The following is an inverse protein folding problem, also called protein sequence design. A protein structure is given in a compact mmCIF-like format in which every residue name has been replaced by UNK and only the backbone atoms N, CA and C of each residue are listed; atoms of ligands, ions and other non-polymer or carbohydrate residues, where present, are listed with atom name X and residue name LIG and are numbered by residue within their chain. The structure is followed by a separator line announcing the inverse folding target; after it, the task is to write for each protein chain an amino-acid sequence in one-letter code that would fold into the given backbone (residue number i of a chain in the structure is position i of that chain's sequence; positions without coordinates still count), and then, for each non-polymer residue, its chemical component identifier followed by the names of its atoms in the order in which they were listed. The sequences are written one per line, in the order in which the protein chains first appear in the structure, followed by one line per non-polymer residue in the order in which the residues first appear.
data_IF_308950357535
#
_entry.id   IF_308950357535
#
_cell.length_a   1.000
_cell.length_b   1.000
_cell.length_c   1.000
_cell.angle_alpha   90.00
_cell.angle_beta   90.00
_cell.angle_gamma   90.00
#
_symmetry.space_group_name_H-M   'P 1'
#
loop_
_entity.id
_entity.type
_entity.pdbx_description
1 polymer ?
#
# COMPACT_ATOMS: atom_id res chain seq x y z
N UNK A 1 -7.95 -4.21 1.69
CA UNK A 1 -7.80 -3.97 0.62
C UNK A 1 -6.17 -3.34 -0.08
N UNK A 2 -5.59 -2.72 1.08
CA UNK A 2 -4.25 -2.17 1.40
C UNK A 2 -3.17 -4.07 1.03
N UNK A 3 -3.42 -4.83 1.50
CA UNK A 3 -2.25 -6.06 1.60
C UNK A 3 -2.61 -6.21 -0.37
N UNK A 4 -3.71 -6.63 -0.66
CA UNK A 4 -3.91 -6.50 -2.12
C UNK A 4 -3.37 -5.74 -2.90
N UNK A 5 -3.23 -4.44 -2.74
CA UNK A 5 -2.73 -3.51 -3.64
C UNK A 5 -0.86 -3.53 -3.49
N UNK A 6 -0.42 -3.99 -2.13
CA UNK A 6 0.90 -4.52 -2.38
C UNK A 6 1.45 -5.43 -2.75
N UNK A 7 0.32 -6.65 -2.42
CA UNK A 7 1.08 -7.91 -2.94
C UNK A 7 0.89 -7.70 -4.61
N UNK A 8 -0.51 -7.24 -5.32
CA UNK A 8 -0.03 -7.11 -6.81
C UNK A 8 0.74 -6.24 -7.47
N UNK A 9 1.48 -5.18 -6.19
CA UNK A 9 2.71 -4.61 -6.56
C UNK A 9 3.71 -5.24 -6.55
N UNK A 10 4.02 -6.10 -5.74
CA UNK A 10 5.17 -7.16 -5.23
C UNK A 10 5.19 -8.25 -6.11
N UNK A 11 4.44 -8.84 -6.85
CA UNK A 11 4.08 -9.76 -8.01
C UNK A 11 3.83 -9.70 -9.06
N UNK A 12 3.57 -8.53 -9.46
CA UNK A 12 3.35 -8.09 -11.21
C UNK A 12 3.97 -6.68 -11.41
N UNK A 13 4.44 -5.96 -10.83
CA UNK A 13 5.66 -4.62 -10.73
C UNK A 13 4.73 -3.23 -10.43
N UNK A 14 5.53 -2.47 -11.33
CA UNK A 14 5.15 -1.10 -11.03
C UNK A 14 3.70 -0.80 -11.67
N UNK A 15 3.37 -1.08 -13.20
CA UNK A 15 2.08 -0.22 -14.14
C UNK A 15 1.05 -1.28 -13.27
N UNK A 16 0.76 -2.41 -13.39
CA UNK A 16 -0.26 -3.34 -12.65
C UNK A 16 -0.75 -3.05 -10.82
N UNK A 17 0.29 -2.89 -10.63
CA UNK A 17 0.39 -1.97 -9.07
C UNK A 17 -0.55 -0.97 -9.24
N UNK A 18 0.49 0.00 -10.13
CA UNK A 18 -0.35 1.31 -10.23
C UNK A 18 -1.79 1.29 -10.50
N UNK A 19 -2.39 0.84 -11.76
CA UNK A 19 -3.62 0.66 -12.01
C UNK A 19 -4.66 0.09 -11.21
N UNK A 20 -4.04 -0.89 -10.02
CA UNK A 20 -5.15 -1.61 -9.06
C UNK A 20 -5.37 -0.56 -8.10
N UNK A 21 -3.84 0.17 -7.49
CA UNK A 21 -3.91 0.67 -6.60
C UNK A 21 -4.75 1.90 -6.88
N UNK A 22 -5.34 2.56 -8.11
CA UNK A 22 -5.63 3.84 -8.62
C UNK A 22 -7.24 3.33 -8.40
N UNK A 23 -7.64 2.44 -9.15
CA UNK A 23 -8.86 1.57 -9.04
C UNK A 23 -9.39 1.03 -7.69
N UNK A 24 -8.64 0.23 -6.70
CA UNK A 24 -9.20 0.15 -5.89
C UNK A 24 -9.18 1.23 -4.67
N UNK A 25 -8.43 2.44 -4.63
CA UNK A 25 -8.59 3.00 -3.73
C UNK A 25 -9.31 4.05 -4.14
N UNK A 26 -9.70 4.54 -5.68
CA UNK A 26 -11.25 4.54 -6.08
C UNK A 26 -12.25 4.52 -5.48
N UNK A 27 -12.35 2.90 -5.16
CA UNK A 27 -13.12 2.05 -4.65
C UNK A 27 -13.63 2.57 -2.89
N UNK A 28 -12.33 2.34 -2.54
CA UNK A 28 -12.10 2.85 -1.17
C UNK A 28 -12.52 4.51 -0.83
N UNK A 29 -12.06 5.18 -1.52
CA UNK A 29 -12.20 7.04 -1.34
C UNK A 29 -14.37 6.67 -1.58
N UNK A 30 -14.94 6.38 -2.82
CA UNK A 30 -16.19 6.05 -2.65
C UNK A 30 -16.78 5.47 -1.44
N UNK A 31 -16.50 4.15 -0.65
CA UNK A 31 -17.16 3.27 0.13
C UNK A 31 -16.80 3.90 1.62
N UNK A 32 -15.89 4.96 2.01
CA UNK A 32 -15.08 4.60 3.19
C UNK A 32 -13.64 5.74 3.31
N UNK A 33 -14.54 7.17 2.05
CA UNK A 33 -13.76 7.88 2.33
C UNK A 33 -13.58 8.94 3.19
N UNK A 34 -12.30 9.50 3.84
CA UNK A 34 -12.26 10.16 4.89
C UNK A 34 -13.45 11.21 5.09
N UNK A 35 -13.59 11.48 6.32
CA UNK A 35 -14.79 12.74 5.55
C UNK A 35 -14.34 13.98 5.88
N UNK A 36 -14.35 15.26 5.44
CA UNK A 36 -14.49 16.48 5.53
C UNK A 36 -14.77 17.46 6.12
N UNK A 37 -15.30 18.27 7.17
CA UNK A 37 -15.94 19.68 7.46
C UNK A 37 -15.53 20.54 6.23
N UNK A 38 -16.36 20.65 5.85
CA UNK A 38 -16.03 22.11 4.85
C UNK A 38 -16.54 23.70 6.06
N UNK A 39 -15.63 24.28 5.36
CA UNK A 39 -16.26 25.65 6.13
C UNK A 39 -17.45 26.54 6.52
N UNK A 40 -18.52 25.77 5.78
CA UNK A 40 -19.96 26.01 6.08
C UNK A 40 -20.54 24.80 7.24
N UNK A 41 -19.61 23.89 7.74
CA UNK A 41 -19.83 22.72 8.54
C UNK A 41 -20.64 21.53 8.18
N UNK A 42 -20.35 21.26 7.05
CA UNK A 42 -21.41 20.48 5.80
C UNK A 42 -20.12 19.02 5.49
N UNK A 43 -20.59 17.70 6.00
CA UNK A 43 -19.75 16.85 6.32
C UNK A 43 -19.59 16.13 4.72
N UNK A 44 -18.38 16.65 4.40
CA UNK A 44 -18.42 15.88 2.66
C UNK A 44 -17.13 14.48 2.81
N UNK A 45 -17.22 13.82 1.93
CA UNK A 45 -16.73 12.17 1.68
C UNK A 45 -15.50 13.18 1.02
N UNK A 46 -14.02 13.12 1.21
CA UNK A 46 -12.83 13.16 0.73
C UNK A 46 -12.40 12.16 -0.42
N UNK A 47 -13.01 12.62 -2.28
CA UNK A 47 -11.83 11.66 -3.04
C UNK A 47 -10.99 11.88 -3.57
N UNK A 48 -9.95 11.21 -3.47
CA UNK A 48 -8.78 11.15 -4.11
C UNK A 48 -7.36 10.66 -3.10
N UNK A 49 -7.87 10.99 -1.27
CA UNK A 49 -7.12 10.82 -0.76
C UNK A 49 -6.52 8.87 -0.76
N UNK A 50 -7.60 8.04 -0.71
CA UNK A 50 -7.65 6.92 -1.11
C UNK A 50 -6.88 6.11 -2.37
N UNK A 51 -7.20 7.13 -3.28
CA UNK A 51 -6.47 6.64 -4.65
C UNK A 51 -4.92 7.31 -4.60
N UNK A 52 -4.69 8.30 -3.85
CA UNK A 52 -3.11 8.61 -3.62
C UNK A 52 -2.33 7.41 -3.18
N UNK A 53 -3.04 7.13 -1.76
CA UNK A 53 -2.27 6.93 -0.91
C UNK A 53 -2.44 4.68 -1.54
N UNK A 54 -3.23 4.41 -1.84
CA UNK A 54 -2.89 3.21 -2.50
C UNK A 54 -2.54 3.26 -3.62
N UNK A 55 -2.34 4.36 -4.98
CA UNK A 55 -0.97 4.34 -5.85
C UNK A 55 0.30 4.11 -5.05
N UNK A 56 0.21 5.24 -3.95
CA UNK A 56 2.09 5.17 -3.25
C UNK A 56 2.14 3.69 -2.94
N UNK A 57 0.91 3.06 -1.75
CA UNK A 57 1.51 1.74 -1.60
C UNK A 57 1.88 0.61 -2.63
N UNK A 58 1.34 0.82 -3.65
CA UNK A 58 1.33 -0.06 -4.76
C UNK A 58 2.99 0.07 -5.55
N UNK A 59 3.27 1.34 -5.41
CA UNK A 59 4.54 1.92 -6.18
C UNK A 59 5.50 1.73 -4.97
N UNK A 60 5.49 1.67 -4.00
CA UNK A 60 6.64 1.53 -2.85
C UNK A 60 6.80 -0.09 -2.97
N UNK A 61 5.09 -0.99 -2.95
CA UNK A 61 5.71 -2.34 -2.56
C UNK A 61 6.47 -2.95 -4.43
N UNK A 62 5.92 -2.52 -5.13
CA UNK A 62 6.63 -2.72 -6.84
C UNK A 62 8.39 -2.70 -6.33
N UNK A 63 8.63 -1.68 -5.60
CA UNK A 63 10.32 -1.06 -5.56
C UNK A 63 10.99 -2.81 -4.79
N UNK A 64 10.10 -3.43 -4.33
CA UNK A 64 10.85 -4.96 -3.89
C UNK A 64 10.42 -6.06 -5.12
N UNK A 65 9.83 -5.51 -6.05
CA UNK A 65 10.26 -6.53 -7.28
C UNK A 65 11.05 -6.94 -7.91
N UNK A 66 11.98 -7.67 -7.26
CA UNK A 66 12.86 -7.93 -7.80
C UNK A 66 13.00 -9.58 -8.16
N UNK A 67 13.58 -10.02 -9.44
CA UNK A 67 13.82 -11.06 -10.03
C UNK A 67 13.83 -12.41 -8.52
N UNK A 68 14.70 -12.08 -7.91
CA UNK A 68 14.91 -12.98 -6.84
C UNK A 68 14.09 -13.21 -5.84
N UNK A 69 13.55 -11.52 -5.48
CA UNK A 69 12.68 -11.90 -4.56
C UNK A 69 10.69 -12.32 -4.81
N UNK A 70 10.62 -11.74 -6.05
CA UNK A 70 9.39 -12.23 -5.81
C UNK A 70 8.99 -14.10 -6.51
N UNK A 71 10.06 -14.48 -6.40
CA UNK A 71 10.02 -15.77 -6.13
C UNK A 71 9.76 -16.40 -4.65
N UNK A 72 10.08 -15.68 -3.48
CA UNK A 72 9.99 -15.89 -2.11
C UNK A 72 8.96 -15.50 -1.35
N UNK A 73 7.72 -16.18 -1.14
CA UNK A 73 6.55 -15.71 -0.43
C UNK A 73 7.34 -15.57 0.86
N UNK A 74 7.81 -15.79 1.95
CA UNK A 74 8.43 -14.96 2.79
C UNK A 74 8.67 -13.78 2.78
N UNK A 75 9.14 -12.90 1.81
CA UNK A 75 9.53 -11.63 1.17
C UNK A 75 8.31 -10.70 0.81
N UNK A 76 7.30 -11.39 0.31
CA UNK A 76 5.72 -10.83 0.35
C UNK A 76 5.40 -10.52 1.32
N UNK A 77 5.73 -11.26 2.95
CA UNK A 77 4.60 -11.11 4.13
C UNK A 77 5.88 -10.07 4.43
N UNK A 78 7.07 -9.76 4.83
CA UNK A 78 8.26 -8.74 5.04
C UNK A 78 7.29 -7.03 3.95
N UNK A 79 7.65 -7.41 2.59
CA UNK A 79 6.97 -6.59 1.79
C UNK A 79 5.53 -5.67 2.45
N UNK A 80 4.60 -6.71 2.89
CA UNK A 80 3.11 -6.22 3.50
C UNK A 80 3.39 -5.81 4.98
N UNK A 81 4.10 -6.52 5.59
CA UNK A 81 4.62 -5.67 6.97
C UNK A 81 4.99 -4.18 7.29
N UNK A 82 6.38 -3.84 6.00
CA UNK A 82 6.96 -2.92 6.43
C UNK A 82 6.01 -1.53 5.35
N UNK A 83 5.33 -2.04 4.51
CA UNK A 83 4.20 -0.70 3.69
C UNK A 83 3.06 -1.03 4.71
N UNK A 84 2.57 -2.39 5.79
CA UNK A 84 1.51 -1.24 6.42
C UNK A 84 2.21 -0.18 7.80
N UNK A 85 2.99 -0.71 8.29
CA UNK A 85 4.20 0.42 9.15
C UNK A 85 4.24 1.83 8.59
N UNK A 86 4.85 1.64 7.52
CA UNK A 86 4.65 2.65 6.76
C UNK A 86 3.60 3.68 6.93
N UNK A 87 2.59 3.17 6.20
CA UNK A 87 1.39 3.68 6.28
C UNK A 87 0.57 4.32 7.50
N UNK A 88 0.54 3.60 8.80
CA UNK A 88 0.31 4.05 9.92
C UNK A 88 1.39 4.86 10.16
N UNK A 89 2.71 4.72 10.30
CA UNK A 89 3.37 5.71 11.46
C UNK A 89 2.97 7.04 10.40
N UNK A 90 2.81 7.38 9.32
CA UNK A 90 2.56 8.49 8.23
C UNK A 90 1.50 8.94 8.47
N UNK A 91 0.46 7.89 8.25
CA UNK A 91 -1.28 8.10 9.25
C UNK A 91 -0.95 9.12 10.22
N UNK A 92 -0.49 9.08 11.41
CA UNK A 92 -0.11 9.37 12.75
C UNK A 92 0.71 10.67 12.76
N UNK A 93 1.25 10.43 11.91
CA UNK A 93 2.25 11.79 11.72
C UNK A 93 1.46 12.74 10.85
N UNK A 94 0.86 12.33 10.00
CA UNK A 94 0.04 13.47 9.06
C UNK A 94 -1.39 14.27 9.97
N UNK A 95 -1.53 12.86 11.12
CA UNK A 95 -3.17 13.51 12.01
C UNK A 95 -2.47 14.63 13.01
N UNK A 96 -0.72 13.95 13.74
CA UNK A 96 -0.67 15.02 14.51
C UNK A 96 -0.20 16.50 13.74
N UNK A 97 0.57 16.79 12.68
CA UNK A 97 0.42 17.83 12.11
C UNK A 97 -0.47 18.63 11.69
N UNK A 98 -1.82 17.81 11.34
CA UNK A 98 -2.83 18.54 11.21
C UNK A 98 -3.57 18.94 12.02
N UNK A 99 -3.34 18.43 13.43
CA UNK A 99 -4.07 18.46 14.91
C UNK A 99 -3.37 20.39 15.16
N UNK A 100 -1.83 19.74 15.12
CA UNK A 100 -1.20 21.23 15.81
C UNK A 100 -0.99 22.59 14.99
N UNK A 101 -1.45 22.58 13.56
CA UNK A 101 -1.16 23.61 12.78
C UNK A 101 -2.88 24.15 12.59
N UNK A 102 -3.81 22.89 12.22
CA UNK A 102 -5.10 23.40 12.07
C UNK A 102 -5.98 24.03 12.98
N UNK A 103 -5.75 22.74 13.80
CA UNK A 103 -7.11 22.45 15.13
C UNK A 103 -7.11 23.35 15.97
N UNK A 104 -5.11 23.60 16.36
CA UNK A 104 -4.35 23.94 17.55
C UNK A 104 -5.36 23.26 18.84
N UNK A 105 -5.80 21.69 18.77
CA UNK A 105 -5.68 21.08 19.41
C UNK A 105 -4.38 20.04 19.65
N UNK A 106 -4.03 19.89 20.88
CA UNK A 106 -3.25 19.03 21.33
C UNK A 106 -3.67 17.63 20.63
N UNK A 107 -2.50 16.33 19.99
CA UNK A 107 -2.89 15.64 19.96
C UNK A 107 -2.78 14.55 20.47
N UNK A 108 -3.87 14.49 21.29
CA UNK A 108 -3.99 13.80 22.79
C UNK A 108 -4.25 12.03 23.01
N UNK A 109 -3.57 11.29 22.47
CA UNK A 109 -2.98 9.65 21.80
C UNK A 109 -1.84 9.83 22.39
N UNK A 110 -1.47 9.16 23.31
CA UNK A 110 0.10 8.60 23.78
C UNK A 110 0.18 7.79 23.13
N UNK A 111 1.85 7.50 22.99
CA UNK A 111 2.72 6.21 21.89
C UNK A 111 2.09 5.40 22.33
N UNK A 112 2.14 4.58 23.20
CA UNK A 112 1.15 3.00 24.06
C UNK A 112 0.17 3.15 23.11
N UNK A 113 -0.64 3.95 23.48
CA UNK A 113 -2.33 3.49 22.59
C UNK A 113 -2.02 3.50 21.32
N UNK A 114 -0.97 4.61 20.70
CA UNK A 114 -1.06 4.04 19.09
C UNK A 114 -0.68 2.76 18.50
N UNK A 115 0.36 2.78 19.03
CA UNK A 115 1.43 0.95 18.79
C UNK A 115 0.14 0.19 18.93
N UNK A 116 -0.78 0.01 20.60
CA UNK A 116 -1.68 -0.80 20.87
C UNK A 116 -2.52 -0.83 20.31
N UNK A 117 -3.65 0.22 20.28
CA UNK A 117 -4.84 0.03 19.87
C UNK A 117 -4.71 0.30 18.26
N UNK A 118 -3.39 0.74 17.59
CA UNK A 118 -3.78 1.00 15.81
C UNK A 118 -2.75 0.23 14.94
N UNK A 119 -1.07 0.47 15.90
CA UNK A 119 -0.01 -0.02 14.88
C UNK A 119 -0.79 -2.03 14.65
N UNK A 120 -0.50 -2.54 16.00
CA UNK A 120 -0.15 -3.71 16.29
C UNK A 120 -2.01 -4.58 15.64
N UNK A 121 -2.63 -4.22 15.80
CA UNK A 121 -4.18 -4.53 15.64
C UNK A 121 -3.86 -4.88 14.02
N UNK A 122 -3.94 -3.78 13.20
CA UNK A 122 -3.90 -3.48 11.69
C UNK A 122 -2.97 -4.44 11.04
N UNK A 123 -1.43 -4.68 11.50
CA UNK A 123 -0.37 -5.61 11.27
C UNK A 123 -0.84 -6.79 11.41
N UNK A 124 -1.32 -7.55 12.61
CA UNK A 124 -1.95 -8.67 12.46
C UNK A 124 -2.80 -8.92 11.67
N UNK A 125 -4.06 -8.29 11.59
CA UNK A 125 -4.84 -8.44 10.69
C UNK A 125 -4.21 -8.82 8.63
N UNK A 126 -3.47 -7.70 8.83
CA UNK A 126 -2.80 -7.63 7.45
C UNK A 126 -1.53 -8.57 6.97
N UNK A 127 -1.06 -9.23 8.55
CA UNK A 127 0.16 -10.28 8.05
C UNK A 127 -0.95 -11.87 8.08
N UNK A 128 -2.15 -11.49 8.71
CA UNK A 128 -2.78 -12.77 8.68
C UNK A 128 -3.88 -13.03 7.32
N UNK A 129 -4.58 -11.64 6.43
CA UNK A 129 -4.91 -11.67 5.63
C UNK A 129 -4.20 -12.02 4.64
N UNK A 130 -2.50 -11.52 4.24
CA UNK A 130 -1.36 -11.84 3.21
C UNK A 130 -1.53 -13.22 2.99
N UNK A 131 -1.50 -14.20 3.96
CA UNK A 131 -0.98 -15.70 3.94
C UNK A 131 -2.18 -15.99 2.72
N UNK A 132 -3.57 -16.31 3.00
CA UNK A 132 -4.36 -16.90 1.77
C UNK A 132 -4.04 -15.66 0.62
N UNK A 133 -4.16 -14.42 0.30
CA UNK A 133 -3.63 -13.61 -0.61
C UNK A 133 -2.68 -14.12 -1.47
N UNK A 134 -1.41 -14.42 -0.80
CA UNK A 134 -0.11 -14.95 -1.46
C UNK A 134 -0.38 -16.03 -2.29
N UNK A 135 -0.97 -17.07 -1.49
CA UNK A 135 -1.49 -18.35 -2.03
C UNK A 135 -2.55 -18.38 -3.34
N UNK A 136 -3.52 -17.26 -3.43
CA UNK A 136 -4.23 -16.77 -4.70
C UNK A 136 -3.82 -16.30 -5.73
N UNK A 137 -3.11 -15.34 -5.25
CA UNK A 137 -2.21 -14.40 -6.40
C UNK A 137 -1.28 -15.26 -6.79
N UNK A 138 -0.23 -16.31 -6.21
CA UNK A 138 0.56 -17.15 -6.47
C UNK A 138 0.19 -18.41 -7.63
N UNK A 139 -0.67 -19.27 -7.25
CA UNK A 139 -1.56 -19.72 -8.14
C UNK A 139 -2.37 -19.74 -9.22
N UNK A 140 -3.43 -18.68 -8.93
CA UNK A 140 -4.50 -18.31 -9.22
C UNK A 140 -4.06 -16.73 -10.50
N UNK A 141 -3.08 -16.18 -10.06
CA UNK A 141 -2.49 -14.79 -10.63
C UNK A 141 -3.13 -15.17 -11.89
N UNK A 142 -2.92 -13.78 -12.69
CA UNK A 142 -3.00 -14.31 -14.15
C UNK A 142 -1.60 -14.17 -15.11
N UNK A 143 -0.69 -14.23 -14.46
CA UNK A 143 0.71 -14.31 -14.67
C UNK A 143 1.17 -16.09 -14.17
N UNK A 144 1.59 -16.95 -15.36
CA UNK A 144 2.48 -17.76 -14.89
C UNK A 144 3.63 -17.31 -14.57
N UNK A 145 4.32 -17.79 -13.63
CA UNK A 145 5.47 -18.00 -12.40
C UNK A 145 6.56 -17.70 -13.79
N UNK A 146 7.17 -16.33 -13.70
CA UNK A 146 8.28 -16.17 -14.61
C UNK A 146 8.32 -15.20 -15.82
N UNK A 147 6.64 -14.86 -16.35
CA UNK A 147 6.75 -14.49 -17.48
C UNK A 147 5.47 -12.96 -17.07
N UNK A 148 6.85 -12.30 -16.39
CA UNK A 148 6.00 -10.81 -17.12
C UNK A 148 6.70 -10.40 -18.19
N UNK A 149 5.71 -9.86 -19.23
CA UNK A 149 6.03 -9.37 -20.66
C UNK A 149 7.03 -8.09 -20.31
N UNK A 150 7.15 -7.58 -19.71
CA UNK A 150 7.68 -6.22 -19.09
C UNK A 150 9.13 -6.83 -18.98
N UNK A 151 9.64 -8.06 -18.08
CA UNK A 151 10.57 -8.38 -17.83
C UNK A 151 11.12 -8.80 -19.04
N UNK A 152 10.85 -9.62 -19.74
CA UNK A 152 10.69 -10.52 -21.35
C UNK A 152 11.54 -9.65 -21.84
N UNK A 153 11.15 -8.16 -22.32
CA UNK A 153 11.77 -7.40 -22.86
C UNK A 153 13.02 -6.77 -22.34
N UNK A 154 13.75 -6.34 -20.59
CA UNK A 154 14.56 -6.18 -20.37
C UNK A 154 15.38 -7.19 -20.38
N UNK A 155 14.94 -8.53 -20.71
CA UNK A 155 15.82 -9.69 -20.54
C UNK A 155 16.77 -9.32 -21.55
N UNK A 156 17.05 -8.92 -22.95
CA UNK A 156 17.33 -8.69 -23.96
C UNK A 156 18.65 -7.25 -23.72
N UNK A 157 18.03 -6.88 -22.30
CA UNK A 157 19.14 -5.60 -21.72
C UNK A 157 20.10 -6.08 -20.68
N UNK A 158 20.13 -6.69 -20.57
CA UNK A 158 21.19 -7.24 -19.64
C UNK A 158 21.33 -6.44 -18.14
N UNK A 159 19.90 -5.60 -17.59
CA UNK A 159 20.47 -4.60 -16.42
C UNK A 159 19.09 -5.73 -15.73
N UNK A 160 19.82 -5.87 -14.06
CA UNK A 160 18.92 -5.34 -12.99
C UNK A 160 18.58 -3.98 -12.69
N UNK A 161 17.99 -3.57 -13.68
CA UNK A 161 17.48 -1.93 -13.90
C UNK A 161 16.37 -2.25 -12.68
N UNK A 162 16.29 -1.50 -11.67
CA UNK A 162 15.46 -0.69 -10.96
C UNK A 162 15.00 0.76 -11.72
N UNK A 163 13.60 0.41 -11.60
CA UNK A 163 12.83 1.62 -12.24
C UNK A 163 13.42 3.00 -12.46
N UNK A 164 14.53 3.52 -11.39
CA UNK A 164 14.72 4.61 -10.91
C UNK A 164 15.91 4.67 -11.72
N UNK A 165 16.57 4.50 -12.56
CA UNK A 165 17.90 4.63 -13.99
C UNK A 165 17.17 5.28 -15.15
N UNK A 166 17.03 6.62 -14.92
CA UNK A 166 17.07 6.78 -16.02
C UNK A 166 18.45 7.10 -16.72
#
# INVERSE_FOLDING_TARGET
MLVYVILVGYFFGFADGAVVGIIVGFIRDYFAGPSFTDSQGNVTASIGIGMLMMFIAASISSSFFTKRMNRNAAFAFVCVIFCTICYKVIGHLIMAAVMQFFSRTSYNLSFYQIVVNSILPTLLLNVIIAGPMILVLRFIGPYSKGVNPSLSKNFLSGGDDLWLRT
#
